data_IF_991381946020
#
_entry.id   IF_991381946020
#
_cell.length_a   1.000
_cell.length_b   1.000
_cell.length_c   1.000
_cell.angle_alpha   90.00
_cell.angle_beta   90.00
_cell.angle_gamma   90.00
#
_symmetry.space_group_name_H-M   'P 1'
#
loop_
_entity.id
_entity.type
_entity.pdbx_description
1 polymer ?
#
# COMPACT_ATOMS: atom_id res chain seq x y z
N UNK A 1 0.03 -22.15 -12.75
CA UNK A 1 1.14 -21.51 -11.49
C UNK A 1 0.45 -22.26 -10.14
N UNK A 2 1.64 -22.73 -10.09
CA UNK A 2 1.94 -23.40 -8.63
C UNK A 2 2.30 -22.65 -7.32
N UNK A 3 1.62 -22.22 -6.45
CA UNK A 3 2.77 -21.84 -5.13
C UNK A 3 4.19 -22.65 -4.95
N UNK A 4 5.18 -21.72 -4.57
CA UNK A 4 6.57 -22.21 -4.65
C UNK A 4 6.21 -22.82 -3.06
N UNK A 5 5.95 -23.77 -3.15
CA UNK A 5 5.86 -25.26 -2.03
C UNK A 5 7.59 -24.76 -1.22
N UNK A 6 8.60 -24.49 -1.70
CA UNK A 6 9.78 -24.32 -0.93
C UNK A 6 9.79 -23.45 0.08
N UNK A 7 8.50 -22.43 0.48
CA UNK A 7 8.01 -21.86 1.54
C UNK A 7 7.21 -22.15 2.14
N UNK A 8 7.10 -23.39 2.98
CA UNK A 8 6.03 -24.67 3.12
C UNK A 8 5.31 -23.56 4.84
N UNK A 9 5.43 -22.57 5.17
CA UNK A 9 5.18 -21.43 6.09
C UNK A 9 4.21 -20.85 5.24
N UNK A 10 3.04 -20.33 5.84
CA UNK A 10 1.93 -19.27 5.45
C UNK A 10 2.55 -18.01 5.63
N UNK A 11 2.46 -16.87 4.31
CA UNK A 11 2.75 -15.78 4.54
C UNK A 11 2.10 -14.74 5.92
N UNK A 12 1.13 -15.42 6.65
CA UNK A 12 0.35 -15.27 7.90
C UNK A 12 1.11 -15.32 9.00
N UNK A 13 1.61 -17.00 9.12
CA UNK A 13 2.91 -17.19 9.95
C UNK A 13 3.95 -16.65 10.07
N UNK A 14 4.76 -15.98 8.64
CA UNK A 14 6.06 -15.33 9.00
C UNK A 14 5.80 -13.54 8.98
N UNK A 15 4.32 -12.76 8.94
CA UNK A 15 4.31 -11.65 9.27
C UNK A 15 3.44 -11.56 10.56
N UNK A 16 3.24 -12.44 11.15
CA UNK A 16 2.64 -12.84 12.84
C UNK A 16 3.71 -11.80 13.49
N UNK A 17 4.97 -12.93 14.01
CA UNK A 17 5.88 -11.65 14.69
C UNK A 17 6.49 -10.77 14.19
N UNK A 18 6.40 -9.94 12.84
CA UNK A 18 6.82 -9.54 12.60
C UNK A 18 5.16 -7.75 13.11
N UNK A 19 4.11 -8.47 12.76
CA UNK A 19 2.84 -7.98 13.12
C UNK A 19 2.75 -7.64 14.74
N UNK A 20 2.88 -8.07 15.73
CA UNK A 20 3.04 -8.62 17.00
C UNK A 20 4.16 -7.64 17.70
N UNK A 21 5.49 -7.64 16.65
CA UNK A 21 6.33 -6.38 17.16
C UNK A 21 6.07 -5.21 16.72
N UNK A 22 5.63 -5.25 15.59
CA UNK A 22 5.08 -3.57 15.58
C UNK A 22 3.54 -3.24 15.99
N UNK A 23 3.01 -3.95 16.45
CA UNK A 23 2.00 -3.50 17.27
C UNK A 23 2.68 -2.92 19.12
N UNK A 24 3.46 -3.44 19.12
CA UNK A 24 4.16 -3.33 20.64
C UNK A 24 4.82 -1.64 20.42
N UNK A 25 5.49 -1.47 19.13
CA UNK A 25 6.17 0.09 19.17
C UNK A 25 5.06 1.20 18.74
N UNK A 26 3.98 0.67 18.43
CA UNK A 26 2.88 1.60 18.36
C UNK A 26 1.89 1.74 19.39
N UNK A 27 1.51 1.08 20.13
CA UNK A 27 1.24 1.39 21.52
C UNK A 27 2.09 1.79 22.48
N UNK A 28 3.22 1.39 22.58
CA UNK A 28 4.05 2.15 23.58
C UNK A 28 4.27 3.53 22.84
N UNK A 29 3.90 3.53 21.87
CA UNK A 29 4.43 5.26 21.83
C UNK A 29 5.88 5.23 21.14
N UNK A 30 6.65 4.30 20.79
CA UNK A 30 7.65 4.76 19.90
C UNK A 30 7.75 4.95 18.89
N UNK A 31 6.34 4.53 17.91
CA UNK A 31 6.33 4.93 16.02
C UNK A 31 4.59 5.52 16.67
N UNK A 32 4.14 6.34 16.27
CA UNK A 32 3.12 6.79 15.92
C UNK A 32 1.99 5.73 14.45
N UNK A 33 3.27 5.53 13.55
CA UNK A 33 2.64 4.37 12.87
C UNK A 33 3.71 3.74 12.06
N UNK A 34 3.49 2.26 11.58
CA UNK A 34 4.33 1.45 11.03
C UNK A 34 3.73 1.11 9.86
N UNK A 35 4.20 1.13 8.69
CA UNK A 35 3.38 -0.17 7.53
C UNK A 35 3.65 -1.62 7.29
N UNK A 36 4.03 -2.19 8.01
CA UNK A 36 4.28 -3.49 7.30
C UNK A 36 4.22 -4.19 6.28
N UNK A 37 5.28 -4.58 5.60
CA UNK A 37 4.76 -5.47 4.31
C UNK A 37 5.24 -6.95 4.68
N UNK A 38 4.38 -7.91 3.41
CA UNK A 38 4.71 -9.01 3.35
C UNK A 38 4.72 -9.29 1.58
N UNK A 39 5.59 -10.08 1.39
CA UNK A 39 5.78 -11.05 0.45
C UNK A 39 5.42 -12.30 0.06
N UNK A 40 4.38 -12.64 -1.24
CA UNK A 40 4.35 -13.79 -1.35
C UNK A 40 5.21 -14.24 -2.54
N UNK A 41 5.43 -15.45 -2.44
CA UNK A 41 6.03 -16.15 -3.97
C UNK A 41 5.30 -16.94 -4.85
N UNK A 42 5.10 -17.23 -6.05
CA UNK A 42 5.04 -17.99 -6.67
C UNK A 42 6.09 -18.76 -8.20
N UNK A 43 5.85 -20.11 -8.00
CA UNK A 43 6.44 -20.15 -9.27
C UNK A 43 5.49 -20.06 -10.65
N UNK A 44 5.70 -19.24 -11.70
CA UNK A 44 5.34 -19.43 -12.74
C UNK A 44 5.56 -19.91 -14.05
N UNK A 45 6.55 -20.94 -13.57
CA UNK A 45 6.60 -22.31 -14.65
C UNK A 45 7.33 -21.25 -15.70
N UNK A 46 7.02 -21.18 -16.40
CA UNK A 46 7.68 -20.62 -17.61
C UNK A 46 7.42 -19.37 -17.84
N UNK A 47 8.16 -18.51 -18.67
CA UNK A 47 8.42 -17.15 -18.93
C UNK A 47 6.87 -16.33 -18.66
N UNK A 48 6.68 -15.00 -17.43
CA UNK A 48 5.39 -14.38 -17.36
C UNK A 48 4.99 -13.24 -18.32
N UNK A 49 4.05 -13.60 -18.93
CA UNK A 49 3.42 -12.33 -19.67
C UNK A 49 2.70 -11.67 -18.86
N UNK A 50 2.68 -9.82 -18.76
CA UNK A 50 2.09 -9.10 -17.96
C UNK A 50 0.83 -8.74 -18.56
N UNK A 51 0.81 -8.70 -20.33
CA UNK A 51 -0.04 -8.22 -20.89
C UNK A 51 -1.52 -8.14 -20.24
N UNK A 52 -1.84 -9.71 -20.42
CA UNK A 52 -2.95 -10.56 -20.27
C UNK A 52 -3.42 -9.64 -18.86
N UNK A 53 -3.06 -9.53 -17.80
CA UNK A 53 -2.96 -9.02 -16.79
C UNK A 53 -3.27 -7.72 -16.64
N UNK A 54 -2.34 -6.80 -17.37
CA UNK A 54 -2.77 -5.28 -17.62
C UNK A 54 -4.33 -5.35 -18.26
N UNK A 55 -4.35 -5.64 -18.66
CA UNK A 55 -6.37 -6.14 -19.54
C UNK A 55 -7.21 -6.22 -18.99
N UNK A 56 -7.21 -7.00 -18.16
CA UNK A 56 -7.91 -7.61 -16.90
C UNK A 56 -7.44 -5.98 -15.88
N UNK A 57 -6.60 -5.54 -15.75
CA UNK A 57 -6.12 -4.39 -14.35
C UNK A 57 -7.05 -3.61 -14.93
N UNK A 58 -7.11 -3.04 -16.17
CA UNK A 58 -7.66 -2.18 -16.56
C UNK A 58 -9.16 -1.76 -16.65
N UNK A 59 -10.01 -3.25 -16.54
CA UNK A 59 -11.20 -3.10 -16.36
C UNK A 59 -12.00 -3.33 -15.22
N UNK A 60 -10.94 -3.96 -14.21
CA UNK A 60 -11.25 -4.11 -12.86
C UNK A 60 -10.76 -3.12 -11.65
N UNK A 61 -9.51 -2.39 -12.34
CA UNK A 61 -9.15 -1.44 -11.17
C UNK A 61 -9.11 -0.12 -11.52
N UNK A 62 -10.63 0.48 -12.08
CA UNK A 62 -10.94 1.35 -12.40
C UNK A 62 -10.20 2.65 -11.18
N UNK A 63 -9.89 4.06 -11.61
CA UNK A 63 -9.23 4.60 -10.87
C UNK A 63 -8.05 4.43 -10.14
N UNK A 64 -7.18 3.44 -10.70
CA UNK A 64 -5.70 3.25 -10.26
C UNK A 64 -5.25 3.35 -11.35
N UNK A 65 -3.98 3.74 -11.24
CA UNK A 65 -2.99 4.00 -12.24
C UNK A 65 -2.06 2.55 -12.20
N UNK A 66 -2.24 2.26 -14.26
CA UNK A 66 -1.64 0.78 -14.34
C UNK A 66 -0.35 0.91 -14.39
N UNK A 67 1.07 0.17 -13.93
CA UNK A 67 2.09 0.26 -14.89
C UNK A 67 2.77 -0.78 -14.93
N UNK A 68 3.74 -0.73 -15.86
CA UNK A 68 4.68 -2.00 -16.38
C UNK A 68 5.61 -1.39 -16.69
N UNK A 69 6.93 -1.90 -16.23
CA UNK A 69 8.49 -1.72 -16.04
C UNK A 69 9.40 -3.07 -16.40
N UNK A 70 9.63 -3.21 -17.62
CA UNK A 70 9.93 -4.20 -17.88
C UNK A 70 11.71 -3.96 -18.36
N UNK A 71 12.87 -4.62 -17.70
CA UNK A 71 13.98 -4.07 -17.90
C UNK A 71 14.60 -5.39 -18.74
N UNK A 72 14.26 -6.54 -18.35
CA UNK A 72 14.65 -7.81 -19.44
C UNK A 72 13.58 -8.16 -19.88
N UNK A 73 13.40 -9.80 -20.72
CA UNK A 73 12.87 -10.43 -21.42
C UNK A 73 12.07 -10.78 -19.81
N UNK A 74 12.58 -11.34 -19.13
CA UNK A 74 12.63 -12.27 -17.80
C UNK A 74 12.23 -11.69 -16.29
N UNK A 75 12.26 -10.12 -16.47
CA UNK A 75 12.83 -8.76 -15.26
C UNK A 75 11.55 -8.16 -15.67
N UNK A 76 10.11 -8.08 -15.03
CA UNK A 76 8.56 -7.71 -15.47
C UNK A 76 8.29 -7.09 -13.80
N UNK A 77 8.45 -5.53 -13.73
CA UNK A 77 7.71 -5.17 -12.19
C UNK A 77 6.51 -4.45 -12.80
N UNK A 78 5.31 -4.71 -12.48
CA UNK A 78 3.70 -4.06 -12.93
C UNK A 78 2.72 -4.18 -12.18
N UNK A 79 1.44 -3.23 -12.01
CA UNK A 79 1.07 -3.57 -11.22
C UNK A 79 -0.77 -2.37 -11.39
N UNK A 80 -1.44 -2.03 -10.46
CA UNK A 80 -2.37 -0.67 -10.39
C UNK A 80 -2.31 0.05 -9.01
N UNK A 81 -1.77 0.68 -8.95
CA UNK A 81 -1.50 2.03 -7.85
C UNK A 81 -2.79 2.70 -7.76
N UNK A 82 -3.79 3.07 -6.37
CA UNK A 82 -4.60 3.31 -6.59
C UNK A 82 -3.81 5.10 -5.91
N UNK A 83 -2.48 4.93 -5.42
CA UNK A 83 -1.97 5.75 -4.57
C UNK A 83 -1.48 6.79 -5.32
N UNK A 84 -1.49 8.01 -5.21
CA UNK A 84 -0.71 9.18 -6.16
C UNK A 84 0.58 10.04 -4.84
N UNK A 85 1.64 9.88 -5.29
CA UNK A 85 2.47 10.36 -4.64
C UNK A 85 2.69 12.08 -4.43
N UNK A 86 2.55 12.49 -6.59
CA UNK A 86 2.28 13.55 -6.58
C UNK A 86 1.74 14.00 -7.81
N UNK A 87 1.56 14.90 -8.38
CA UNK A 87 1.27 15.03 -10.12
C UNK A 87 1.62 16.88 -9.89
N UNK A 88 2.32 16.94 -10.88
CA UNK A 88 2.26 18.61 -11.33
C UNK A 88 2.20 19.06 -12.74
N UNK A 89 1.27 19.74 -13.09
CA UNK A 89 0.39 20.20 -14.19
C UNK A 89 0.46 21.66 -14.55
N UNK A 90 0.99 22.62 -14.82
CA UNK A 90 0.95 23.59 -15.63
C UNK A 90 1.60 24.42 -14.20
N UNK A 91 2.57 24.09 -13.31
CA UNK A 91 2.55 24.52 -12.46
C UNK A 91 1.64 24.27 -11.01
N UNK A 92 0.37 23.32 -11.02
CA UNK A 92 -0.21 23.12 -10.19
C UNK A 92 0.03 21.60 -9.25
N UNK A 93 0.53 21.74 -8.40
CA UNK A 93 0.76 20.16 -7.52
C UNK A 93 -0.97 19.99 -6.75
N UNK A 94 -0.83 18.11 -6.96
CA UNK A 94 -1.61 17.48 -6.37
C UNK A 94 -0.58 16.16 -5.83
N UNK A 95 -1.30 16.19 -4.55
CA UNK A 95 -0.77 14.68 -4.28
C UNK A 95 -1.95 14.05 -3.57
N UNK A 96 -2.27 13.05 -2.80
CA UNK A 96 -3.19 12.14 -2.43
C UNK A 96 -2.90 11.39 -1.38
N UNK A 97 -3.62 11.99 -0.25
CA UNK A 97 -3.60 11.18 1.18
C UNK A 97 -4.39 9.84 0.72
N UNK A 98 -3.94 8.91 0.98
CA UNK A 98 -4.85 8.02 1.07
C UNK A 98 -4.62 6.61 2.44
N UNK A 99 -5.13 6.01 3.03
CA UNK A 99 -5.25 5.41 3.89
C UNK A 99 -6.88 4.41 4.77
N UNK A 100 -6.79 3.87 5.40
CA UNK A 100 -7.95 2.69 6.08
C UNK A 100 -8.17 2.25 4.16
N UNK A 101 -8.69 0.80 4.93
CA UNK A 101 -9.38 0.10 3.67
C UNK A 101 -10.84 -0.82 4.41
N UNK A 102 -11.85 -0.51 3.49
CA UNK A 102 -12.82 -1.26 3.34
C UNK A 102 -12.84 -2.21 2.00
N UNK A 103 -13.18 -3.65 2.71
CA UNK A 103 -13.00 -4.86 1.69
C UNK A 103 -14.37 -4.95 0.69
N UNK A 104 -14.68 -5.78 -0.30
CA UNK A 104 -15.35 -6.32 -0.90
C UNK A 104 -17.04 -6.38 -0.43
N UNK A 105 -18.10 -5.82 -0.87
CA UNK A 105 -19.48 -5.41 -0.17
C UNK A 105 -19.16 -4.41 0.93
N UNK A 106 -18.66 -4.07 1.46
CA UNK A 106 -18.44 -3.28 2.00
C UNK A 106 -18.56 -1.45 1.50
N UNK A 107 -19.35 -0.71 1.98
CA UNK A 107 -19.65 0.55 1.24
C UNK A 107 -18.52 1.74 1.86
N UNK A 108 -17.70 1.57 3.19
CA UNK A 108 -16.87 2.00 3.54
C UNK A 108 -17.36 3.56 4.53
N UNK A 109 -18.59 3.01 4.73
CA UNK A 109 -18.98 4.03 5.69
C UNK A 109 -18.75 4.11 7.11
N UNK A 110 -18.18 2.61 7.39
CA UNK A 110 -17.89 2.83 8.59
C UNK A 110 -16.28 3.20 8.68
N UNK A 111 -15.58 3.36 7.84
CA UNK A 111 -14.36 4.03 8.13
C UNK A 111 -14.53 5.23 8.26
N UNK A 112 -15.09 6.38 7.36
CA UNK A 112 -15.62 7.39 8.06
C UNK A 112 -15.89 7.95 9.65
N UNK A 113 -16.86 6.76 10.20
CA UNK A 113 -17.06 7.01 11.65
C UNK A 113 -15.79 6.01 12.83
N UNK A 114 -15.20 5.62 12.03
CA UNK A 114 -13.82 5.04 12.94
C UNK A 114 -12.27 5.81 13.33
N UNK A 115 -12.94 6.37 14.40
CA UNK A 115 -11.69 6.86 15.27
C UNK A 115 -9.94 6.36 14.75
N UNK A 116 -9.94 5.43 14.86
CA UNK A 116 -8.79 5.19 14.10
C UNK A 116 -8.30 5.02 12.97
N UNK A 117 -9.08 4.70 11.95
CA UNK A 117 -9.37 5.10 10.74
C UNK A 117 -8.83 6.13 9.90
N UNK A 118 -9.22 7.28 10.86
CA UNK A 118 -9.46 8.44 10.65
C UNK A 118 -8.44 9.11 11.29
N UNK A 119 -7.92 8.52 12.71
CA UNK A 119 -6.43 8.86 12.87
C UNK A 119 -5.39 8.95 11.93
N UNK A 120 -5.61 7.06 11.93
CA UNK A 120 -4.18 6.57 10.92
C UNK A 120 -4.50 7.72 9.29
N UNK A 121 -5.45 7.94 8.58
CA UNK A 121 -5.75 9.30 7.76
C UNK A 121 -5.00 10.10 8.01
N UNK A 122 -5.83 11.12 8.96
CA UNK A 122 -4.92 12.04 9.83
C UNK A 122 -3.38 12.42 9.40
N UNK A 123 -2.75 11.56 10.31
CA UNK A 123 -0.90 11.45 10.46
C UNK A 123 -0.85 11.56 8.67
N UNK A 124 -1.11 11.17 7.69
CA UNK A 124 -0.67 11.02 6.63
C UNK A 124 -1.25 12.02 5.70
N UNK A 125 -2.50 12.98 6.16
CA UNK A 125 -2.58 14.12 5.61
C UNK A 125 -1.53 15.02 6.39
N UNK A 126 -1.87 15.35 7.63
CA UNK A 126 -0.92 16.23 7.97
C UNK A 126 0.51 16.26 7.48
N UNK A 127 0.90 15.39 8.04
CA UNK A 127 2.39 14.65 6.99
C UNK A 127 2.74 15.49 5.61
N UNK A 128 1.95 14.74 4.79
CA UNK A 128 2.06 15.32 3.48
C UNK A 128 2.19 17.08 3.62
N UNK A 129 1.23 17.32 4.22
CA UNK A 129 0.41 18.95 4.18
C UNK A 129 2.12 20.08 4.64
N UNK A 130 2.80 19.58 6.03
CA UNK A 130 4.03 19.66 6.40
C UNK A 130 4.92 19.80 5.78
N UNK A 131 5.13 18.77 5.26
CA UNK A 131 6.21 18.46 3.85
C UNK A 131 6.07 19.58 2.87
N UNK A 132 5.15 19.70 2.50
CA UNK A 132 4.41 20.83 1.38
C UNK A 132 5.38 22.04 1.73
N UNK A 133 4.81 22.53 3.29
CA UNK A 133 4.80 23.66 3.91
C UNK A 133 6.23 23.98 3.60
N UNK A 134 7.14 22.98 4.56
CA UNK A 134 9.04 23.02 4.43
C UNK A 134 9.63 23.12 3.01
N UNK A 135 8.99 22.80 2.34
CA UNK A 135 9.34 22.81 0.11
C UNK A 135 8.85 24.22 0.11
N UNK A 136 8.19 25.39 1.11
CA UNK A 136 7.78 26.54 1.00
C UNK A 136 6.41 26.90 0.12
N UNK A 137 5.68 25.34 -0.26
CA UNK A 137 4.23 25.84 -0.50
C UNK A 137 3.02 26.25 0.06
N UNK A 138 2.15 26.76 -0.42
CA UNK A 138 1.30 26.55 0.58
C UNK A 138 -0.28 25.69 0.18
N UNK A 139 -0.16 24.65 0.88
CA UNK A 139 -1.28 23.25 0.69
C UNK A 139 -2.31 23.86 1.00
N UNK A 140 -3.57 23.44 0.09
CA UNK A 140 -4.86 23.23 0.35
C UNK A 140 -5.49 21.45 0.73
N UNK A 141 -6.51 21.27 1.27
CA UNK A 141 -7.22 20.35 1.67
C UNK A 141 -8.15 20.44 2.09
N UNK A 142 -9.28 19.69 1.99
CA UNK A 142 -10.57 19.63 2.26
C UNK A 142 -10.49 19.35 3.81
N UNK A 143 -11.52 19.84 4.85
CA UNK A 143 -11.36 19.16 6.16
C UNK A 143 -11.77 17.98 6.19
N UNK A 144 -12.56 17.44 5.89
CA UNK A 144 -12.86 15.90 5.86
C UNK A 144 -12.34 15.02 4.76
N UNK A 145 -12.32 13.87 5.14
CA UNK A 145 -11.72 12.53 4.34
C UNK A 145 -12.96 12.24 3.18
N UNK A 146 -12.78 11.79 2.09
CA UNK A 146 -13.53 11.39 1.19
C UNK A 146 -13.60 9.69 0.83
N UNK A 147 -14.71 9.06 0.27
CA UNK A 147 -14.29 7.73 0.46
C UNK A 147 -13.83 7.79 -1.41
N UNK A 148 -13.00 6.96 -1.59
CA UNK A 148 -12.54 6.50 -2.84
C UNK A 148 -12.68 5.25 -3.36
N UNK A 149 -12.77 4.54 -3.89
CA UNK A 149 -13.44 3.15 -4.32
C UNK A 149 -12.11 3.10 -5.43
N UNK A 150 -11.51 2.19 -6.02
CA UNK A 150 -10.13 1.62 -6.55
C UNK A 150 -10.13 -0.05 -6.87
N UNK A 151 -11.48 -0.41 -7.77
CA UNK A 151 -11.86 -1.75 -8.03
C UNK A 151 -12.46 -2.44 -6.83
N UNK A 152 -12.57 -3.27 -6.23
CA UNK A 152 -12.88 -3.95 -4.78
C UNK A 152 -12.61 -3.59 -3.68
N UNK A 153 -11.82 -2.31 -3.83
CA UNK A 153 -11.22 -1.88 -2.20
C UNK A 153 -11.87 -0.71 -1.96
N UNK A 154 -12.58 0.39 -1.01
CA UNK A 154 -12.49 1.41 -0.92
C UNK A 154 -11.97 2.32 0.41
N UNK A 155 -11.48 3.19 0.34
CA UNK A 155 -10.04 4.14 0.99
C UNK A 155 -10.93 5.43 1.51
N UNK A 156 -10.42 5.77 2.52
CA UNK A 156 -10.24 7.56 3.19
C UNK A 156 -9.37 8.14 1.94
N UNK A 157 -9.55 9.09 1.70
CA UNK A 157 -8.99 9.90 0.87
C UNK A 157 -9.14 11.41 0.74
N UNK A 158 -8.06 12.21 1.06
CA UNK A 158 -8.00 13.58 0.75
C UNK A 158 -6.91 14.30 -0.07
N UNK A 159 -7.24 14.88 -0.93
CA UNK A 159 -6.63 15.26 -2.37
C UNK A 159 -6.05 16.59 -1.51
N UNK A 160 -4.95 17.20 -1.45
CA UNK A 160 -3.76 17.94 -1.06
C UNK A 160 -3.32 18.52 -2.34
N UNK A 161 -3.58 19.96 -2.42
CA UNK A 161 -3.09 20.83 -3.80
C UNK A 161 -2.66 21.84 -2.93
N UNK A 162 -1.32 22.29 -4.14
CA UNK A 162 -0.58 23.66 -3.99
C UNK A 162 -0.65 24.19 -5.12
N UNK A 163 -0.22 25.30 -5.48
CA UNK A 163 1.04 26.04 -6.42
C UNK A 163 2.38 25.52 -6.00
N UNK A 164 2.92 25.49 -7.18
CA UNK A 164 4.23 24.93 -7.05
C UNK A 164 5.13 25.10 -8.75
N UNK A 165 4.79 26.45 -8.99
CA UNK A 165 5.48 27.07 -9.92
C UNK A 165 7.20 27.30 -9.83
N UNK A 166 7.81 26.74 -11.03
CA UNK A 166 9.08 26.87 -10.73
C UNK A 166 9.78 25.77 -9.50
N UNK A 167 9.20 24.82 -8.72
CA UNK A 167 9.41 23.63 -8.03
C UNK A 167 10.27 22.81 -9.08
N UNK A 168 10.93 21.65 -8.55
CA UNK A 168 11.76 20.71 -8.78
C UNK A 168 10.39 19.74 -8.83
N UNK A 169 10.56 18.43 -9.62
CA UNK A 169 9.06 17.77 -9.19
C UNK A 169 9.99 16.45 -8.46
N UNK A 170 11.52 16.13 -8.46
CA UNK A 170 12.33 15.43 -7.76
C UNK A 170 12.68 15.45 -6.62
N UNK A 171 12.98 16.96 -6.16
CA UNK A 171 12.95 17.21 -5.18
C UNK A 171 11.81 17.83 -4.50
N UNK A 172 10.31 18.01 -5.05
CA UNK A 172 9.29 17.73 -3.98
C UNK A 172 8.77 16.27 -3.57
N UNK A 173 9.16 14.99 -5.15
CA UNK A 173 9.24 13.60 -4.69
C UNK A 173 10.34 12.90 -3.51
N UNK A 174 11.60 13.43 -3.49
CA UNK A 174 11.96 13.24 -2.32
C UNK A 174 12.12 13.81 -0.96
N UNK A 175 11.05 14.84 -1.16
CA UNK A 175 10.69 15.50 0.44
C UNK A 175 9.91 14.44 0.73
N UNK A 176 8.77 14.40 0.06
CA UNK A 176 7.43 13.42 0.13
C UNK A 176 7.85 11.81 0.18
N UNK A 177 8.07 11.42 -0.32
CA UNK A 177 8.62 9.62 -0.25
C UNK A 177 10.11 9.54 0.89
N UNK A 178 9.41 8.25 1.61
CA UNK A 178 8.24 7.31 1.60
C UNK A 178 7.42 8.30 2.44
N UNK A 179 6.27 8.14 1.88
CA UNK A 179 4.91 9.17 2.99
C UNK A 179 4.54 7.57 3.85
N UNK A 180 4.30 8.43 5.43
CA UNK A 180 3.64 7.58 5.98
C UNK A 180 2.63 6.21 5.68
N UNK A 181 1.81 6.32 4.59
CA UNK A 181 1.16 5.75 4.14
C UNK A 181 1.73 4.14 3.50
N UNK A 182 2.80 4.64 3.08
CA UNK A 182 3.88 2.84 2.96
C UNK A 182 5.30 2.79 3.89
N UNK A 183 5.39 4.10 4.76
CA UNK A 183 6.51 3.71 5.57
C UNK A 183 6.12 3.80 7.40
N UNK A 184 5.80 5.02 7.23
CA UNK A 184 5.66 5.12 8.95
C UNK A 184 5.92 6.51 9.75
N UNK A 185 5.64 6.82 10.99
CA UNK A 185 6.18 7.91 11.66
C UNK A 185 6.83 7.52 13.16
N UNK A 186 7.47 8.37 13.44
CA UNK A 186 8.45 8.94 12.43
C UNK A 186 9.18 8.19 11.48
N UNK A 187 9.72 9.36 10.25
CA UNK A 187 10.39 8.28 9.09
C UNK A 187 11.39 7.33 9.15
N UNK A 188 12.24 8.02 9.83
CA UNK A 188 13.61 7.66 10.03
C UNK A 188 13.51 6.24 11.12
N UNK A 189 13.12 6.29 11.84
CA UNK A 189 12.63 5.22 13.09
C UNK A 189 11.57 3.86 12.07
N UNK A 190 11.02 4.30 11.71
CA UNK A 190 10.50 3.19 11.31
C UNK A 190 11.11 2.70 10.05
N UNK A 191 11.56 3.37 9.01
CA UNK A 191 12.65 2.64 8.30
C UNK A 191 13.46 1.86 9.01
N UNK A 192 13.98 2.36 10.21
CA UNK A 192 15.30 1.18 10.41
C UNK A 192 14.09 0.09 10.92
N UNK A 193 12.94 0.06 12.07
CA UNK A 193 12.50 -1.30 11.88
C UNK A 193 11.85 -1.90 10.84
N UNK A 194 11.08 -1.52 9.68
CA UNK A 194 10.85 -1.80 8.44
C UNK A 194 12.48 -2.82 8.47
N UNK A 195 13.30 -2.44 7.91
CA UNK A 195 14.50 -3.49 7.22
C UNK A 195 15.08 -4.19 8.51
N UNK A 196 14.59 -3.86 9.85
CA UNK A 196 14.68 -4.83 11.03
C UNK A 196 13.50 -6.46 11.13
N UNK A 197 12.35 -6.12 10.95
CA UNK A 197 10.77 -6.59 10.73
C UNK A 197 10.62 -7.00 9.30
N UNK A 198 11.00 -6.97 7.95
CA UNK A 198 10.87 -7.36 7.09
C UNK A 198 11.90 -8.15 6.49
N UNK A 199 11.75 -9.25 5.93
CA UNK A 199 12.84 -10.56 6.02
C UNK A 199 12.78 -10.72 4.72
N UNK A 200 13.03 -9.20 3.83
CA UNK A 200 12.79 -9.23 2.83
C UNK A 200 13.50 -7.67 2.25
N UNK A 201 14.06 -7.26 1.14
CA UNK A 201 14.46 -5.95 0.89
C UNK A 201 12.79 -5.70 -0.13
N UNK A 202 12.67 -4.51 -0.18
CA UNK A 202 11.41 -3.68 -0.95
C UNK A 202 11.33 -3.57 -2.13
N UNK A 203 12.77 -3.20 -2.80
CA UNK A 203 12.96 -3.48 -3.87
C UNK A 203 12.32 -2.03 -4.64
N UNK A 204 11.53 -2.03 -5.71
CA UNK A 204 10.36 -1.42 -6.41
C UNK A 204 9.40 -1.25 -5.53
N UNK A 205 8.86 -2.22 -4.82
CA UNK A 205 7.75 -2.37 -3.75
C UNK A 205 7.80 -0.64 -2.68
N UNK A 206 6.61 0.09 -3.60
CA UNK A 206 6.36 1.06 -2.67
C UNK A 206 7.03 2.13 -3.40
N UNK A 207 8.01 2.04 -4.36
CA UNK A 207 8.78 3.16 -4.78
C UNK A 207 7.97 3.68 -5.84
N UNK A 208 8.43 5.53 -5.74
CA UNK A 208 7.78 6.56 -6.75
C UNK A 208 8.07 5.78 -8.08
N UNK A 209 6.75 5.71 -9.17
CA UNK A 209 7.32 5.20 -10.04
C UNK A 209 5.94 6.06 -11.19
N UNK A 210 6.49 6.36 -12.24
CA UNK A 210 5.71 7.17 -13.04
C UNK A 210 6.57 7.84 -14.62
N UNK A 211 6.25 9.30 -14.85
CA UNK A 211 7.13 10.57 -15.66
C UNK A 211 7.13 11.44 -15.57
N UNK A 212 8.26 12.34 -15.97
CA UNK A 212 7.99 13.88 -15.75
C UNK A 212 8.85 14.13 -17.68
N UNK A 213 7.75 15.17 -17.85
CA UNK A 213 8.53 15.78 -19.32
C UNK A 213 9.08 16.92 -19.75
N UNK A 214 9.14 17.12 -20.77
CA UNK A 214 9.83 18.40 -20.67
C UNK A 214 9.94 19.71 -20.30
N UNK A 215 8.37 20.12 -20.31
CA UNK A 215 7.89 21.22 -19.27
C UNK A 215 7.61 21.06 -17.79
N UNK A 216 8.17 19.65 -17.92
CA UNK A 216 8.15 19.85 -16.11
C UNK A 216 6.82 19.26 -15.56
N UNK A 217 6.03 18.93 -16.44
CA UNK A 217 4.88 18.36 -15.88
C UNK A 217 4.79 16.73 -15.53
N UNK A 218 4.19 16.03 -14.44
CA UNK A 218 4.94 15.04 -14.17
C UNK A 218 3.29 14.27 -13.82
N UNK A 219 3.63 12.63 -13.52
CA UNK A 219 2.35 12.27 -12.53
C UNK A 219 3.83 10.79 -11.89
N UNK A 220 3.51 10.80 -10.77
CA UNK A 220 4.20 9.88 -9.92
C UNK A 220 3.40 9.43 -8.61
N UNK A 221 3.44 8.14 -9.56
CA UNK A 221 2.53 7.36 -7.96
C UNK A 221 3.39 6.53 -7.33
N UNK A 222 3.01 5.96 -6.14
CA UNK A 222 3.55 5.06 -5.23
C UNK A 222 3.38 3.57 -5.65
N UNK A 223 4.63 2.63 -5.73
CA UNK A 223 4.28 1.36 -6.69
C UNK A 223 4.18 0.02 -5.44
N UNK A 224 2.02 0.34 -4.97
CA UNK A 224 1.55 -0.55 -4.61
C UNK A 224 0.36 -1.32 -5.32
N UNK A 225 -0.33 -2.66 -4.80
CA UNK A 225 -1.07 -3.35 -5.92
C UNK A 225 0.14 -3.94 -6.95
N UNK A 226 1.28 -4.32 -6.53
CA UNK A 226 2.13 -4.75 -7.55
C UNK A 226 2.83 -6.10 -7.33
N UNK A 227 3.39 -6.34 -8.49
CA UNK A 227 4.35 -7.54 -8.97
C UNK A 227 5.50 -7.97 -9.14
N UNK A 228 6.35 -8.66 -9.00
CA UNK A 228 7.33 -8.51 -9.76
C UNK A 228 8.09 -9.58 -10.29
N UNK A 229 7.96 -10.21 -11.75
CA UNK A 229 8.32 -11.55 -11.74
C UNK A 229 9.71 -11.30 -12.55
N UNK A 230 10.50 -12.36 -11.84
CA UNK A 230 11.75 -12.96 -12.14
C UNK A 230 12.19 -14.32 -12.63
N UNK A 231 12.28 -14.57 -13.82
CA UNK A 231 12.48 -15.65 -14.53
C UNK A 231 10.92 -16.40 -14.27
N UNK A 232 11.17 -17.62 -13.47
CA UNK A 232 10.11 -18.12 -13.01
C UNK A 232 9.37 -17.82 -11.85
N UNK A 233 10.15 -16.92 -11.00
CA UNK A 233 9.52 -16.28 -9.33
C UNK A 233 8.56 -15.08 -10.50
N UNK A 234 7.47 -15.37 -9.45
CA UNK A 234 6.70 -14.36 -9.19
C UNK A 234 6.53 -13.33 -7.94
N UNK A 235 6.87 -12.19 -7.18
CA UNK A 235 6.60 -12.08 -6.03
C UNK A 235 5.21 -11.11 -5.92
N UNK A 236 4.48 -11.36 -5.37
CA UNK A 236 3.13 -10.06 -4.52
C UNK A 236 3.53 -9.69 -3.30
N UNK A 237 3.34 -8.44 -3.32
CA UNK A 237 4.15 -7.62 -2.25
C UNK A 237 2.84 -6.23 -1.53
N UNK A 238 2.33 -6.83 -0.41
CA UNK A 238 1.44 -6.11 0.26
C UNK A 238 1.45 -5.42 1.33
N UNK A 239 1.20 -4.47 2.32
CA UNK A 239 1.25 -4.11 3.51
C UNK A 239 -0.24 -3.63 4.09
N UNK A 240 -0.28 -3.42 5.75
CA UNK A 240 -1.06 -2.97 6.37
C UNK A 240 -0.31 -1.85 7.27
N UNK A 241 -1.35 -0.86 7.24
CA UNK A 241 -0.69 0.86 8.36
C UNK A 241 -0.85 0.18 9.83
N UNK A 242 -0.25 -0.21 10.42
CA UNK A 242 -0.23 -0.07 12.30
C UNK A 242 -0.32 1.35 12.84
N UNK A 243 -1.27 1.49 13.88
CA UNK A 243 -1.43 2.76 14.40
C UNK A 243 -2.17 2.12 15.91
N UNK A 244 -2.11 3.12 16.78
CA UNK A 244 -2.62 2.88 18.48
C UNK A 244 -3.58 1.66 17.91
N UNK A 245 -4.22 1.11 18.85
CA UNK A 245 -5.74 0.63 18.74
C UNK A 245 -5.51 -0.32 17.32
N UNK A 246 -4.58 -0.71 16.51
CA UNK A 246 -5.02 -1.72 15.45
C UNK A 246 -4.85 -2.77 16.29
N UNK A 247 -5.38 -4.09 15.83
CA UNK A 247 -5.82 -5.39 15.97
C UNK A 247 -5.57 -6.00 14.88
N UNK A 248 -4.45 -7.32 15.09
CA UNK A 248 -3.20 -8.13 14.62
C UNK A 248 -4.69 -8.58 13.64
N UNK A 249 -5.50 -9.46 13.80
CA UNK A 249 -6.56 -10.29 12.92
C UNK A 249 -6.98 -9.14 11.92
N UNK A 250 -7.41 -7.64 11.91
CA UNK A 250 -8.06 -7.30 10.97
C UNK A 250 -7.07 -6.53 10.05
N UNK A 251 -5.30 -6.23 10.40
CA UNK A 251 -4.17 -6.09 9.49
C UNK A 251 -4.06 -7.37 9.02
N UNK A 252 -4.35 -8.65 8.64
CA UNK A 252 -4.09 -9.76 8.44
C UNK A 252 -5.04 -9.41 7.41
N UNK A 253 -6.12 -9.28 8.07
CA UNK A 253 -7.32 -9.53 6.89
C UNK A 253 -6.82 -8.61 5.77
N UNK A 254 -6.79 -7.14 6.20
CA UNK A 254 -6.12 -6.35 5.38
C UNK A 254 -5.15 -6.38 4.00
N UNK A 255 -4.08 -6.95 4.45
CA UNK A 255 -2.91 -7.17 4.06
C UNK A 255 -3.72 -8.26 2.93
N UNK A 256 -4.64 -9.40 3.21
CA UNK A 256 -5.01 -10.53 2.39
C UNK A 256 -6.10 -9.54 1.53
N UNK A 257 -6.55 -8.78 1.91
CA UNK A 257 -7.05 -8.08 0.64
C UNK A 257 -6.56 -7.25 -0.53
N UNK A 258 -5.54 -6.92 -0.06
CA UNK A 258 -4.19 -6.20 -0.51
C UNK A 258 -3.74 -7.29 -1.65
N UNK A 259 -3.25 -8.60 -1.41
CA UNK A 259 -2.82 -9.35 -2.04
C UNK A 259 -3.86 -9.74 -2.88
N UNK A 260 -4.72 -10.33 -2.59
CA UNK A 260 -6.28 -10.51 -3.87
C UNK A 260 -6.19 -9.91 -4.92
N UNK A 261 -5.99 -8.73 -4.68
CA UNK A 261 -6.09 -7.59 -6.17
C UNK A 261 -5.45 -8.19 -7.21
N UNK A 262 -4.50 -8.83 -6.77
CA UNK A 262 -3.43 -8.85 -7.81
C UNK A 262 -3.48 -10.63 -8.23
N UNK A 263 -3.68 -11.47 -7.01
CA UNK A 263 -3.90 -12.74 -6.73
C UNK A 263 -5.07 -13.40 -7.36
N UNK A 264 -5.77 -12.60 -7.92
CA UNK A 264 -7.27 -13.53 -8.24
C UNK A 264 -7.39 -13.03 -9.74
N UNK A 265 -6.21 -12.37 -10.21
CA UNK A 265 -6.23 -11.74 -11.39
C UNK A 265 -5.53 -12.74 -12.21
N UNK A 266 -4.29 -13.35 -11.63
CA UNK A 266 -3.63 -14.22 -12.07
C UNK A 266 -3.95 -15.81 -11.72
N UNK A 267 -5.12 -15.89 -11.43
CA UNK A 267 -5.98 -16.62 -10.78
C UNK A 267 -5.15 -17.67 -9.73
N UNK A 268 -4.25 -16.80 -9.15
CA UNK A 268 -3.57 -17.69 -7.80
C UNK A 268 -4.57 -18.27 -6.71
N UNK A 269 -4.30 -19.55 -6.60
CA UNK A 269 -5.18 -20.51 -5.92
C UNK A 269 -5.96 -19.13 -4.24
N UNK A 270 -6.55 -19.65 -4.05
CA UNK A 270 -7.38 -18.44 -3.13
C UNK A 270 -6.18 -17.81 -1.98
N UNK A 271 -5.81 -16.28 -1.61
CA UNK A 271 -5.10 -16.24 -1.09
C UNK A 271 -6.05 -15.68 0.68
N UNK A 272 -7.33 -16.65 0.75
CA UNK A 272 -8.07 -16.28 1.68
C UNK A 272 -7.76 -16.83 3.18
N UNK A 273 -7.79 -15.45 4.11
CA UNK A 273 -7.43 -16.31 5.48
C UNK A 273 -7.83 -17.01 5.45
N UNK A 274 -7.50 -18.12 6.68
CA UNK A 274 -8.34 -19.26 7.16
C UNK A 274 -9.09 -18.11 8.24
N UNK A 275 -10.46 -19.20 7.87
CA UNK A 275 -11.53 -18.97 8.72
C UNK A 275 -11.21 -19.45 10.11
N UNK A 276 -10.53 -18.43 11.05
CA UNK A 276 -10.48 -19.18 12.73
C UNK A 276 -12.19 -19.50 12.72
N UNK A 277 -11.97 -21.21 13.04
CA UNK A 277 -12.93 -22.20 13.58
C UNK A 277 -13.21 -21.19 14.79
N UNK A 278 -14.60 -21.04 14.79
CA UNK A 278 -15.13 -20.21 16.32
C UNK A 278 -16.07 -21.79 17.14
N UNK A 279 -14.79 -22.78 17.90
CA UNK A 279 -15.38 -23.62 18.41
C UNK A 279 -14.90 -22.74 20.24
N UNK A 280 -15.60 -22.23 20.53
CA UNK A 280 -15.74 -21.47 21.93
C UNK A 280 -15.62 -23.20 22.59
N UNK A 281 -14.84 -23.42 23.63
CA UNK A 281 -15.81 -24.31 24.41
C UNK A 281 -17.33 -24.00 25.15
N UNK A 282 -17.98 -24.88 24.70
CA UNK A 282 -19.42 -24.79 25.60
C UNK A 282 -18.79 -25.16 27.26
N UNK A 283 -19.08 -24.09 28.22
CA UNK A 283 -18.76 -24.43 30.17
C UNK A 283 -20.37 -24.79 29.76
N UNK A 284 -20.04 -26.47 30.28
CA UNK A 284 -20.99 -27.05 32.00
C UNK A 284 -21.32 -26.31 32.02
N UNK A 285 -22.41 -25.81 32.64
CA UNK A 285 -23.39 -25.65 33.83
C UNK A 285 -23.53 -26.88 34.55
N UNK A 286 -22.93 -27.53 35.87
CA UNK A 286 -23.28 -27.91 37.16
C UNK A 286 -23.07 -27.02 38.24
#
# INVERSE_FOLDING_TARGET
IQLDTRDSSSWQQRYASALERGLELVNGGELHKLVLAVRQSFDVGTSFDPLPLLTRLRRQQAGSCRFLWQRKADDVFFGASPERLLSLRGGFLRSDALAGTAGPGDDGQQLLRSDKDRREHELVVETITDQLRESGLSPWRRPQPQLARHGRLTHLHTPITAAAQGKSVLALAEQLHPTPAVAGLPRREAMAWLRALEPFERGNYAAPIGWIDSAGDAELRVAIRCGHAQGRRLDLTAGAGLVRGSIAERELQEVGLKLAVLADQLALGSTEAPQLNRRLPRESVF
#
